data_IF_225832363019
#
_entry.id   IF_225832363019
#
_cell.length_a   1.000
_cell.length_b   1.000
_cell.length_c   1.000
_cell.angle_alpha   90.00
_cell.angle_beta   90.00
_cell.angle_gamma   90.00
#
_symmetry.space_group_name_H-M   'P 1'
#
loop_
_entity.id
_entity.type
_entity.pdbx_description
1 polymer ?
#
# COMPACT_ATOMS: atom_id res chain seq x y z
N UNK A 1 -21.26 0.42 27.23
CA UNK A 1 -20.12 1.36 25.93
C UNK A 1 -18.63 0.49 26.86
N UNK A 2 -17.91 -0.39 25.71
CA UNK A 2 -16.75 -0.72 26.42
C UNK A 2 -15.65 0.01 26.37
N UNK A 3 -15.41 0.41 27.45
CA UNK A 3 -14.28 1.87 27.66
C UNK A 3 -12.87 1.08 28.26
N UNK A 4 -12.52 -0.04 27.46
CA UNK A 4 -11.49 -0.95 27.26
C UNK A 4 -10.03 -0.32 26.91
N UNK A 5 -9.65 0.35 28.03
CA UNK A 5 -8.17 0.74 27.92
C UNK A 5 -7.40 -0.14 28.04
N UNK A 6 -6.61 -0.82 26.99
CA UNK A 6 -5.47 -2.02 26.82
C UNK A 6 -4.55 -1.13 27.38
N UNK A 7 -4.00 -1.68 28.45
CA UNK A 7 -2.34 -1.12 28.63
C UNK A 7 -1.57 -1.64 27.61
N UNK A 8 -0.61 -0.45 26.76
CA UNK A 8 0.50 -0.97 26.01
C UNK A 8 1.63 -1.82 26.87
N UNK A 9 2.08 -2.44 26.25
CA UNK A 9 3.38 -3.18 26.37
C UNK A 9 4.41 -1.73 26.06
N UNK A 10 5.00 -2.10 27.68
CA UNK A 10 6.22 -1.42 28.53
C UNK A 10 7.52 -1.34 27.45
N UNK A 11 7.75 -2.27 26.36
CA UNK A 11 8.45 -2.09 25.67
C UNK A 11 8.60 -1.57 24.23
N UNK A 12 9.33 -0.29 24.16
CA UNK A 12 8.84 0.75 22.39
C UNK A 12 8.48 -0.33 21.17
N UNK A 13 9.37 -1.60 21.06
CA UNK A 13 9.08 -2.28 20.46
C UNK A 13 7.73 -2.90 20.40
N UNK A 14 7.45 -3.41 21.15
CA UNK A 14 6.30 -4.86 21.43
C UNK A 14 5.03 -3.81 20.92
N UNK A 15 4.34 -4.24 20.21
CA UNK A 15 2.79 -3.67 19.75
C UNK A 15 1.57 -4.69 19.87
N UNK A 16 0.73 -4.14 20.26
CA UNK A 16 -0.79 -4.74 20.17
C UNK A 16 -1.26 -4.62 18.52
N UNK A 17 -2.46 -5.68 18.73
CA UNK A 17 -2.92 -5.33 17.10
C UNK A 17 -4.24 -6.11 17.53
N UNK A 18 -5.65 -5.20 17.60
CA UNK A 18 -6.63 -5.62 18.02
C UNK A 18 -7.08 -5.55 16.38
N UNK A 19 -8.94 -6.38 16.23
CA UNK A 19 -9.51 -6.88 15.52
C UNK A 19 -8.48 -7.48 14.25
N UNK A 20 -7.69 -9.14 15.03
CA UNK A 20 -6.59 -9.61 14.56
C UNK A 20 -8.03 -10.28 13.33
N UNK A 21 -7.43 -10.27 11.65
CA UNK A 21 -8.45 -10.20 10.38
C UNK A 21 -9.45 -9.64 10.30
N UNK A 22 -9.57 -8.42 10.92
CA UNK A 22 -10.47 -7.68 10.59
C UNK A 22 -12.52 -8.42 10.55
N UNK A 23 -12.61 -9.16 11.79
CA UNK A 23 -13.94 -9.97 11.88
C UNK A 23 -14.81 -8.88 12.56
N UNK A 24 -14.82 -8.43 12.96
CA UNK A 24 -15.03 -7.35 14.08
C UNK A 24 -15.54 -5.62 12.78
N UNK A 25 -16.95 -5.53 12.43
CA UNK A 25 -17.03 -4.30 11.84
C UNK A 25 -16.71 -2.76 12.78
N UNK A 26 -15.27 -2.47 13.24
CA UNK A 26 -15.12 -1.34 13.56
C UNK A 26 -13.41 -1.02 13.56
N UNK A 27 -13.02 -0.14 13.47
CA UNK A 27 -11.90 0.34 13.21
C UNK A 27 -11.24 0.63 14.67
N UNK A 28 -9.41 0.46 14.56
CA UNK A 28 -8.87 0.47 15.90
C UNK A 28 -8.05 1.76 15.57
N UNK A 29 -8.10 2.79 16.55
CA UNK A 29 -7.73 4.03 16.74
C UNK A 29 -6.51 4.26 18.32
N UNK A 30 -5.68 2.88 17.66
CA UNK A 30 -4.38 3.21 19.00
C UNK A 30 -3.37 4.40 19.57
N UNK A 31 -3.05 4.29 20.87
CA UNK A 31 -2.20 5.61 20.89
C UNK A 31 -0.91 5.42 19.82
N UNK A 32 0.06 6.92 19.77
CA UNK A 32 0.36 7.16 18.84
C UNK A 32 1.75 6.27 18.90
N UNK A 33 2.70 5.36 20.11
CA UNK A 33 3.32 4.49 20.42
C UNK A 33 3.17 3.33 19.84
N UNK A 34 2.28 2.79 19.44
CA UNK A 34 1.67 1.45 18.91
C UNK A 34 1.35 1.54 17.65
N UNK A 35 0.88 2.81 16.58
CA UNK A 35 0.74 3.15 15.28
C UNK A 35 2.40 2.94 15.11
N UNK A 36 3.37 3.48 15.84
CA UNK A 36 4.57 3.56 15.61
C UNK A 36 5.45 2.49 15.51
N UNK A 37 4.65 1.46 16.73
CA UNK A 37 5.37 -0.31 16.65
C UNK A 37 5.03 -1.24 16.05
N UNK A 38 3.65 -0.95 15.10
CA UNK A 38 3.38 -1.27 14.05
C UNK A 38 4.30 -0.66 12.58
N UNK A 39 4.24 0.34 12.89
CA UNK A 39 5.04 0.74 11.60
C UNK A 39 6.33 0.44 11.32
N UNK A 40 6.81 0.08 12.44
CA UNK A 40 8.33 -0.23 12.67
C UNK A 40 8.51 -1.84 12.53
N UNK A 41 7.34 -2.65 12.93
CA UNK A 41 7.02 -4.64 12.32
C UNK A 41 6.68 -4.88 11.55
N UNK A 42 5.78 -3.97 10.62
CA UNK A 42 5.84 -3.79 9.14
C UNK A 42 7.21 -3.54 8.19
N UNK A 43 8.05 -2.93 8.74
CA UNK A 43 9.23 -2.44 7.90
C UNK A 43 10.31 -3.63 8.36
N UNK A 44 10.20 -4.10 9.40
CA UNK A 44 11.56 -5.15 9.70
C UNK A 44 11.15 -6.56 9.16
N UNK A 45 9.40 -6.96 9.38
CA UNK A 45 8.99 -8.35 9.22
C UNK A 45 7.97 -8.63 9.07
N UNK A 46 7.30 -7.59 7.93
CA UNK A 46 5.46 -7.62 7.46
C UNK A 46 5.05 -9.14 7.84
N UNK A 47 5.62 -10.18 7.54
CA UNK A 47 5.14 -11.70 7.52
C UNK A 47 4.42 -11.66 8.70
N UNK A 48 5.15 -11.52 10.18
CA UNK A 48 4.59 -11.59 11.57
C UNK A 48 3.34 -11.32 11.46
N UNK A 49 2.85 -10.21 10.34
CA UNK A 49 1.00 -9.54 10.45
C UNK A 49 0.46 -10.44 9.07
N UNK A 50 -0.73 -10.97 9.46
CA UNK A 50 -1.42 -11.30 7.85
C UNK A 50 -1.78 -10.54 7.28
N UNK A 51 -1.91 -11.21 6.53
CA UNK A 51 -2.24 -9.97 4.71
C UNK A 51 -3.74 -9.04 5.12
N UNK A 52 -4.59 -10.15 5.24
CA UNK A 52 -5.89 -8.67 5.64
C UNK A 52 -5.68 -7.59 6.80
N UNK A 53 -5.00 -7.90 8.33
CA UNK A 53 -4.71 -7.22 9.13
C UNK A 53 -3.41 -6.47 8.17
N UNK A 54 -2.87 -6.46 7.88
CA UNK A 54 -2.02 -5.16 6.95
C UNK A 54 -2.97 -4.43 6.66
N UNK A 55 -3.83 -4.96 5.36
CA UNK A 55 -4.28 -4.32 4.70
C UNK A 55 -5.76 -3.02 6.18
N UNK A 56 -6.17 -3.36 6.85
CA UNK A 56 -6.91 -3.30 7.90
C UNK A 56 -6.02 -1.89 8.67
N UNK A 57 -4.94 -2.10 9.13
CA UNK A 57 -3.80 -1.16 9.56
C UNK A 57 -3.76 -0.12 8.64
N UNK A 58 -3.49 -0.36 7.26
CA UNK A 58 -3.57 0.73 6.47
C UNK A 58 -4.65 1.74 6.25
N UNK A 59 -5.84 1.23 6.18
CA UNK A 59 -7.07 1.33 6.11
C UNK A 59 -7.52 2.14 7.52
N UNK A 60 -7.50 1.65 8.34
CA UNK A 60 -7.38 2.52 9.74
C UNK A 60 -7.07 3.71 10.11
N UNK A 61 -5.51 3.51 9.12
CA UNK A 61 -4.58 4.57 9.60
C UNK A 61 -4.98 5.99 8.79
N UNK A 62 -5.10 5.66 7.49
CA UNK A 62 -5.72 6.67 6.48
C UNK A 62 -7.19 7.24 6.74
N UNK A 63 -8.35 6.28 6.98
CA UNK A 63 -9.61 6.81 7.58
C UNK A 63 -9.42 7.68 9.16
N UNK A 64 -8.71 7.49 9.61
CA UNK A 64 -8.65 7.98 11.32
C UNK A 64 -7.87 9.65 10.64
N UNK A 65 -6.67 9.48 9.75
CA UNK A 65 -5.98 10.61 9.71
C UNK A 65 -7.19 11.53 8.83
N UNK A 66 -8.26 10.93 7.96
CA UNK A 66 -8.63 11.77 7.52
C UNK A 66 -10.19 12.70 8.25
N UNK A 67 -10.15 12.21 9.72
CA UNK A 67 -11.56 13.09 10.10
C UNK A 67 -10.73 13.48 11.41
N UNK A 68 -9.26 13.65 11.20
CA UNK A 68 -7.88 14.47 12.29
C UNK A 68 -7.78 13.74 13.59
N UNK A 69 -8.34 12.06 13.69
CA UNK A 69 -8.08 11.51 14.78
C UNK A 69 -6.40 11.07 15.14
N UNK A 70 -6.04 10.88 13.93
CA UNK A 70 -4.54 10.76 14.20
C UNK A 70 -3.96 11.95 13.06
N UNK A 71 -2.33 12.07 12.84
CA UNK A 71 -1.75 13.03 12.29
C UNK A 71 -1.33 12.15 10.43
N UNK A 72 -1.48 12.67 9.54
CA UNK A 72 -0.88 12.15 8.56
C UNK A 72 0.48 11.59 8.55
N UNK A 73 1.51 12.34 8.74
CA UNK A 73 2.70 11.83 9.38
C UNK A 73 2.66 10.00 10.00
N UNK A 74 1.57 10.06 11.30
CA UNK A 74 1.56 8.53 11.47
C UNK A 74 1.03 7.61 10.69
N UNK A 75 0.19 8.06 9.76
CA UNK A 75 -0.50 7.27 8.16
C UNK A 75 0.56 6.90 7.71
N UNK A 76 1.59 8.20 6.94
CA UNK A 76 2.38 7.41 6.44
C UNK A 76 3.63 6.88 6.67
N UNK A 77 4.00 6.83 7.88
CA UNK A 77 4.75 5.90 8.84
C UNK A 77 4.17 4.36 8.33
N UNK A 78 2.95 4.53 8.23
CA UNK A 78 2.95 2.59 8.16
C UNK A 78 2.41 2.15 6.66
N UNK A 79 2.54 3.24 5.72
CA UNK A 79 2.51 2.69 4.51
C UNK A 79 4.40 2.40 3.66
N UNK A 80 4.85 2.99 4.64
CA UNK A 80 6.45 3.33 3.80
C UNK A 80 6.91 1.88 3.93
N UNK A 81 6.51 0.79 3.67
CA UNK A 81 6.87 -0.86 3.69
C UNK A 81 6.51 -1.29 2.44
N UNK A 82 5.29 -0.46 1.72
CA UNK A 82 4.90 -0.95 0.95
C UNK A 82 5.91 -1.51 -0.40
N UNK A 83 6.86 -0.73 -0.59
CA UNK A 83 8.13 -1.68 -1.75
C UNK A 83 8.50 -3.15 -1.40
N UNK A 84 8.22 -3.39 -0.03
CA UNK A 84 8.43 -5.17 -0.20
C UNK A 84 7.02 -5.65 0.58
N UNK A 85 6.10 -4.91 -0.17
CA UNK A 85 4.50 -6.01 0.14
C UNK A 85 4.33 -6.59 -1.45
N UNK A 86 3.72 -8.06 -1.05
CA UNK A 86 3.66 -8.92 -2.22
C UNK A 86 2.22 -9.19 -2.63
N UNK A 87 0.73 -9.04 -1.44
CA UNK A 87 -0.36 -9.46 -1.03
C UNK A 87 -1.22 -8.57 -1.63
N UNK A 88 -2.10 -9.48 -2.50
CA UNK A 88 -2.91 -8.16 -3.26
C UNK A 88 -3.93 -7.18 -2.26
N UNK A 89 -4.22 -7.65 -0.88
CA UNK A 89 -4.94 -7.10 -0.01
C UNK A 89 -5.03 -6.18 0.34
N UNK A 90 -3.36 -6.12 1.08
CA UNK A 90 -2.56 -4.71 1.31
C UNK A 90 -2.56 -3.47 0.80
N UNK A 91 -1.86 -4.19 -0.64
CA UNK A 91 -1.68 -3.08 -2.19
C UNK A 91 -2.98 -2.42 -2.42
N UNK A 92 -4.30 -3.04 -2.56
CA UNK A 92 -5.63 -2.54 -2.52
C UNK A 92 -6.28 -1.37 -1.94
N UNK A 93 -6.07 -1.99 -0.81
CA UNK A 93 -5.94 -0.83 0.34
C UNK A 93 -5.60 0.35 0.27
N UNK A 94 -4.10 -0.02 0.11
CA UNK A 94 -3.10 1.15 0.17
C UNK A 94 -3.42 2.16 -0.95
N UNK A 95 -3.46 1.29 -1.89
CA UNK A 95 -3.85 2.40 -3.24
C UNK A 95 -5.09 3.60 -3.48
N UNK A 96 -6.33 2.63 -2.76
CA UNK A 96 -7.25 2.88 -2.61
C UNK A 96 -7.18 4.71 -1.75
N UNK A 97 -6.54 4.52 -0.45
CA UNK A 97 -6.84 5.65 0.41
C UNK A 97 -5.77 6.44 -0.29
N UNK A 98 -4.49 6.08 -0.92
CA UNK A 98 -3.32 7.00 -1.59
C UNK A 98 -4.14 7.71 -2.70
N UNK A 99 -5.32 6.96 -3.23
CA UNK A 99 -5.42 7.69 -5.27
C UNK A 99 -6.85 9.21 -4.47
N UNK A 100 -7.44 8.60 -3.08
CA UNK A 100 -8.11 9.47 -2.41
C UNK A 100 -7.37 10.42 -2.07
N UNK A 101 -6.20 10.51 -1.53
CA UNK A 101 -5.59 11.65 -1.13
C UNK A 101 -4.79 12.16 -2.23
N UNK A 102 -4.62 11.76 -3.58
CA UNK A 102 -4.34 12.56 -4.63
C UNK A 102 -5.11 13.12 -4.88
N UNK A 103 -6.55 12.51 -4.85
CA UNK A 103 -7.77 14.14 -5.65
C UNK A 103 -7.71 14.80 -4.84
N UNK A 104 -7.05 15.30 -3.86
CA UNK A 104 -7.88 16.37 -2.74
C UNK A 104 -5.75 17.00 -3.25
N UNK A 105 -4.76 16.64 -3.93
CA UNK A 105 -3.27 17.13 -4.12
C UNK A 105 -3.31 18.21 -5.43
N UNK A 106 -4.00 17.70 -6.22
CA UNK A 106 -4.04 17.97 -7.86
C UNK A 106 -3.92 19.14 -8.29
N UNK A 107 -4.79 20.18 -7.14
CA UNK A 107 -4.23 21.83 -7.67
C UNK A 107 -3.26 22.38 -6.78
N UNK A 108 -2.38 21.95 -6.12
CA UNK A 108 -0.73 22.43 -5.84
C UNK A 108 0.20 21.14 -6.66
N UNK A 109 0.87 21.57 -7.44
CA UNK A 109 1.70 21.21 -8.00
C UNK A 109 3.12 20.92 -7.72
N UNK A 110 3.76 21.19 -6.81
CA UNK A 110 4.90 20.98 -5.85
C UNK A 110 3.96 19.54 -4.79
N UNK A 111 3.24 19.53 -4.19
CA UNK A 111 2.67 18.45 -3.28
C UNK A 111 2.27 17.42 -3.97
N UNK A 112 1.27 17.39 -5.09
CA UNK A 112 0.94 16.64 -6.01
C UNK A 112 1.92 15.71 -6.86
N UNK A 113 3.18 16.47 -7.49
CA UNK A 113 4.39 15.69 -8.01
C UNK A 113 5.54 15.14 -6.47
N UNK A 114 5.21 15.48 -5.82
CA UNK A 114 6.31 14.63 -4.15
C UNK A 114 5.64 13.31 -3.73
N UNK A 115 3.75 13.52 -3.99
CA UNK A 115 3.58 12.42 -3.55
C UNK A 115 3.23 11.30 -4.73
N UNK A 116 3.21 11.69 -6.28
CA UNK A 116 3.48 10.77 -7.19
C UNK A 116 5.07 10.50 -7.30
N UNK A 117 5.93 11.03 -6.86
CA UNK A 117 7.41 10.64 -6.43
C UNK A 117 7.31 9.64 -5.10
N UNK A 118 6.73 9.40 -4.73
CA UNK A 118 6.80 8.74 -3.23
C UNK A 118 5.63 7.50 -3.44
N UNK A 119 4.80 7.64 -4.07
CA UNK A 119 4.34 6.41 -4.78
C UNK A 119 4.59 5.48 -5.99
N UNK A 120 5.19 6.43 -6.36
CA UNK A 120 6.14 5.82 -7.98
C UNK A 120 7.19 5.25 -7.52
N UNK A 121 8.23 5.55 -5.77
CA UNK A 121 8.97 4.97 -5.08
C UNK A 121 8.65 3.80 -4.02
N UNK A 122 7.25 3.09 -4.17
CA UNK A 122 6.49 2.19 -3.32
C UNK A 122 6.68 0.96 -4.33
N UNK A 123 6.36 1.45 -5.76
CA UNK A 123 5.81 0.65 -6.49
C UNK A 123 7.36 -0.08 -7.57
N UNK A 124 8.30 0.35 -7.62
CA UNK A 124 9.63 0.10 -7.80
C UNK A 124 9.57 -1.74 -8.10
N UNK A 125 9.81 -1.94 -6.79
CA UNK A 125 10.61 -3.38 -6.62
C UNK A 125 9.29 -4.29 -6.58
N UNK A 126 8.13 -3.88 -6.43
CA UNK A 126 7.10 -4.52 -6.37
C UNK A 126 6.67 -4.96 -8.17
N UNK A 127 6.87 -3.93 -8.88
CA UNK A 127 7.10 -4.01 -10.58
C UNK A 127 7.90 -5.05 -10.75
N UNK A 128 9.21 -4.65 -10.47
CA UNK A 128 10.35 -5.78 -11.00
C UNK A 128 10.19 -7.26 -10.52
N UNK A 129 9.69 -7.12 -9.20
CA UNK A 129 9.16 -8.73 -8.79
C UNK A 129 8.10 -9.48 -9.84
N UNK A 130 7.03 -8.48 -10.11
CA UNK A 130 5.49 -8.52 -10.90
C UNK A 130 5.62 -8.93 -12.24
N UNK A 131 6.58 -8.01 -13.35
CA UNK A 131 6.56 -7.59 -14.48
C UNK A 131 5.06 -7.27 -15.10
N UNK A 132 5.05 -6.87 -16.32
CA UNK A 132 4.17 -7.49 -17.65
C UNK A 132 3.39 -8.80 -17.54
N UNK A 133 4.52 -9.49 -17.54
CA UNK A 133 4.15 -10.70 -18.84
C UNK A 133 4.14 -11.71 -17.36
N UNK A 134 2.87 -12.84 -17.52
CA UNK A 134 2.12 -13.32 -16.73
C UNK A 134 3.15 -14.17 -16.18
N UNK A 135 3.76 -14.00 -14.51
CA UNK A 135 4.45 -14.86 -13.89
C UNK A 135 4.04 -15.94 -13.45
N UNK A 136 2.68 -16.16 -13.24
CA UNK A 136 2.18 -17.05 -12.29
C UNK A 136 0.79 -17.76 -12.87
N UNK A 137 0.27 -18.71 -12.44
CA UNK A 137 -1.21 -19.46 -12.67
C UNK A 137 -1.73 -19.03 -11.59
N UNK A 138 -1.43 -18.72 -10.61
CA UNK A 138 -2.57 -18.50 -9.38
C UNK A 138 -3.27 -17.09 -9.25
N UNK A 139 -4.40 -17.31 -9.48
CA UNK A 139 -5.40 -16.06 -9.65
C UNK A 139 -5.56 -14.30 -8.77
N UNK A 140 -4.73 -14.84 -7.46
CA UNK A 140 -4.46 -13.92 -6.72
C UNK A 140 -3.41 -12.75 -6.87
N UNK A 141 -2.89 -13.89 -7.20
CA UNK A 141 -1.11 -13.21 -7.80
C UNK A 141 -0.79 -12.23 -9.03
N UNK A 142 -1.41 -13.10 -9.94
CA UNK A 142 -2.46 -12.20 -11.66
C UNK A 142 -2.95 -11.19 -10.85
N UNK A 143 -4.06 -10.99 -10.01
CA UNK A 143 -4.39 -9.77 -10.08
C UNK A 143 -3.72 -8.84 -9.20
N UNK A 144 -2.91 -8.93 -8.03
CA UNK A 144 -1.39 -8.51 -7.80
C UNK A 144 -0.62 -8.05 -8.97
N UNK A 145 -0.76 -8.66 -9.59
CA UNK A 145 0.45 -8.32 -10.82
C UNK A 145 0.02 -7.12 -11.85
N UNK A 146 -1.51 -7.15 -11.97
CA UNK A 146 -2.38 -6.19 -12.69
C UNK A 146 -2.36 -5.00 -12.35
N UNK A 147 -2.81 -5.01 -10.73
CA UNK A 147 -2.55 -3.96 -9.90
C UNK A 147 -1.44 -3.35 -9.79
N UNK A 148 -0.54 -3.56 -9.51
CA UNK A 148 1.43 -3.09 -9.51
C UNK A 148 1.20 -2.88 -10.95
N UNK A 149 1.40 -3.07 -12.25
CA UNK A 149 1.28 -2.96 -13.36
C UNK A 149 0.59 -1.88 -13.74
N UNK A 150 -0.71 -1.58 -13.49
CA UNK A 150 -1.40 -0.74 -13.86
C UNK A 150 -1.15 1.04 -13.11
N UNK A 151 -0.56 0.36 -12.28
CA UNK A 151 -0.13 1.94 -11.50
C UNK A 151 0.62 2.28 -11.32
N UNK A 152 2.31 1.14 -11.33
CA UNK A 152 3.51 1.62 -12.04
C UNK A 152 3.69 2.48 -13.54
N UNK A 153 2.95 1.91 -14.69
CA UNK A 153 3.06 2.60 -15.66
C UNK A 153 2.43 3.60 -15.44
N UNK A 154 1.24 4.25 -15.02
CA UNK A 154 0.35 5.44 -14.23
C UNK A 154 1.46 6.18 -13.71
N UNK A 155 2.24 5.81 -12.63
CA UNK A 155 2.87 6.93 -11.90
C UNK A 155 4.23 6.41 -12.68
N UNK A 156 4.69 6.30 -13.18
CA UNK A 156 5.75 6.77 -14.38
C UNK A 156 6.83 6.01 -13.90
N UNK A 157 6.96 4.59 -13.33
CA UNK A 157 7.73 3.34 -12.75
C UNK A 157 8.58 3.20 -14.04
N UNK A 158 10.11 3.96 -14.55
CA UNK A 158 10.82 3.36 -15.82
C UNK A 158 10.60 2.16 -16.57
N UNK A 159 10.96 1.17 -15.65
CA UNK A 159 11.22 -0.62 -15.95
C UNK A 159 9.69 -0.49 -16.41
N UNK A 160 8.42 -0.11 -15.87
CA UNK A 160 7.50 -0.20 -16.49
C UNK A 160 7.07 0.60 -17.37
N UNK A 161 7.32 1.76 -18.13
CA UNK A 161 7.31 2.46 -19.32
C UNK A 161 7.47 1.95 -20.28
N UNK A 162 9.14 1.39 -19.61
CA UNK A 162 10.04 0.97 -21.05
C UNK A 162 9.05 -0.16 -21.22
N UNK A 163 9.12 -1.11 -20.99
CA UNK A 163 8.53 -2.67 -20.83
C UNK A 163 7.33 -2.63 -21.85
N UNK A 164 6.37 -1.74 -21.13
CA UNK A 164 4.88 -1.60 -22.40
C UNK A 164 4.82 -0.73 -23.26
N UNK A 165 5.98 0.41 -23.52
CA UNK A 165 6.15 1.00 -24.65
C UNK A 165 6.65 -0.10 -25.48
N UNK A 166 8.06 -0.79 -25.39
CA UNK A 166 8.61 -1.85 -26.20
C UNK A 166 7.29 -3.12 -26.68
N UNK A 167 6.52 -3.76 -25.86
CA UNK A 167 5.46 -4.60 -26.36
C UNK A 167 4.35 -3.46 -27.08
N UNK A 168 4.19 -2.68 -26.77
CA UNK A 168 3.11 -2.06 -27.87
C UNK A 168 3.47 -1.51 -29.31
N UNK A 169 5.03 -1.07 -29.25
CA UNK A 169 5.78 -1.06 -30.20
C UNK A 169 6.00 -2.70 -31.04
N UNK A 170 6.16 -3.40 -30.47
CA UNK A 170 6.01 -4.94 -30.94
C UNK A 170 4.45 -4.94 -31.48
N UNK A 171 3.58 -4.59 -30.97
CA UNK A 171 1.85 -5.34 -31.62
C UNK A 171 2.18 -4.39 -32.29
N UNK A 172 2.38 -3.26 -32.79
CA UNK A 172 2.00 -2.01 -33.81
C UNK A 172 2.88 -3.08 -35.04
N UNK A 173 3.82 -3.60 -34.87
CA UNK A 173 4.44 -3.96 -36.17
C UNK A 173 4.49 -5.77 -36.71
N UNK A 174 3.51 -5.97 -35.52
CA UNK A 174 3.09 -7.33 -36.09
C UNK A 174 1.59 -7.63 -36.57
N UNK A 175 1.43 -6.92 -37.23
CA UNK A 175 -0.10 -6.63 -37.86
C UNK A 175 -0.95 -8.19 -38.46
N UNK A 176 -0.38 -9.21 -38.23
CA UNK A 176 -0.61 -10.46 -38.84
C UNK A 176 -1.37 -11.46 -37.64
N UNK A 177 -1.87 -10.39 -36.53
CA UNK A 177 -2.06 -11.62 -35.40
C UNK A 177 -3.34 -10.67 -34.90
N UNK A 178 -4.22 -9.85 -35.47
CA UNK A 178 -5.14 -8.96 -35.35
C UNK A 178 -6.32 -9.23 -35.89
#
# INVERSE_FOLDING_TARGET
TFNGIIPLPTDLASWILANVQQYGFYRVNYHLGNWRALAMQLQRRLSTIPPVSRAQIIDDAFSLARVGRIQYDTAFSIVEYLDKERDYIPWSAALSQLWMLESLLYNNTIDYTNFQNFIKSKLADPFNHFGLVKFTQNPVDLLTQSLIAWHSCHYGVNSCVDEATRQFRQWMTNASRN
#
